data_IF_124156138428
#
_entry.id   IF_124156138428
#
_cell.length_a   1.000
_cell.length_b   1.000
_cell.length_c   1.000
_cell.angle_alpha   90.00
_cell.angle_beta   90.00
_cell.angle_gamma   90.00
#
_symmetry.space_group_name_H-M   'P 1'
#
loop_
_entity.id
_entity.type
_entity.pdbx_description
1 polymer ?
#
# COMPACT_ATOMS: atom_id res chain seq x y z
N UNK A 1 -58.37 39.65 1.43
CA UNK A 1 -57.60 39.23 2.71
C UNK A 1 -56.35 38.42 2.59
N UNK A 2 -55.33 39.38 2.94
CA UNK A 2 -53.77 38.67 2.67
C UNK A 2 -53.41 38.00 4.03
N UNK A 3 -53.41 36.82 4.04
CA UNK A 3 -52.63 36.32 5.54
C UNK A 3 -50.64 36.13 5.53
N UNK A 4 -50.49 37.08 6.30
CA UNK A 4 -49.51 37.29 6.64
C UNK A 4 -48.55 36.40 7.23
N UNK A 5 -48.09 35.91 6.54
CA UNK A 5 -46.72 34.47 7.60
C UNK A 5 -45.69 35.28 7.34
N UNK A 6 -44.97 35.40 9.08
CA UNK A 6 -44.11 35.94 9.50
C UNK A 6 -42.35 34.77 9.44
N UNK A 7 -41.63 35.78 8.59
CA UNK A 7 -40.35 34.92 7.59
C UNK A 7 -39.90 34.67 8.87
N UNK A 8 -39.30 33.01 9.06
CA UNK A 8 -38.64 31.99 9.67
C UNK A 8 -37.31 32.77 9.31
N UNK A 9 -36.78 33.07 10.94
CA UNK A 9 -35.19 33.47 10.60
C UNK A 9 -33.87 32.33 10.70
N UNK A 10 -33.52 32.04 9.73
CA UNK A 10 -32.66 31.31 9.66
C UNK A 10 -31.53 30.98 10.84
N UNK A 11 -30.78 29.92 11.09
CA UNK A 11 -30.11 29.86 12.33
C UNK A 11 -28.52 30.68 11.80
N UNK A 12 -28.63 32.01 12.18
CA UNK A 12 -26.93 32.49 12.07
C UNK A 12 -26.26 31.50 12.55
N UNK A 13 -25.81 30.19 12.52
CA UNK A 13 -24.53 29.34 12.52
C UNK A 13 -23.15 30.45 11.93
N UNK A 14 -22.33 30.58 13.33
CA UNK A 14 -21.18 31.25 12.93
C UNK A 14 -20.57 30.36 11.51
N UNK A 15 -20.38 30.73 10.73
CA UNK A 15 -19.42 30.49 9.26
C UNK A 15 -18.31 31.08 9.98
N UNK A 16 -17.83 29.71 10.77
CA UNK A 16 -16.51 29.84 10.90
C UNK A 16 -15.39 30.03 9.81
N UNK A 17 -14.90 31.45 9.63
CA UNK A 17 -14.17 31.90 8.61
C UNK A 17 -12.59 30.76 8.51
N UNK A 18 -13.07 29.67 7.47
CA UNK A 18 -11.61 28.64 7.71
C UNK A 18 -10.48 30.00 6.95
N UNK A 19 -9.24 29.65 7.69
CA UNK A 19 -7.69 30.63 6.99
C UNK A 19 -7.92 30.47 6.06
N UNK A 20 -7.78 31.54 5.08
CA UNK A 20 -7.52 31.78 3.52
C UNK A 20 -6.19 31.22 3.88
N UNK A 21 -6.16 29.77 2.91
CA UNK A 21 -4.35 29.21 2.62
C UNK A 21 -4.00 29.91 1.57
N UNK A 22 -2.51 29.95 1.87
CA UNK A 22 -1.93 30.66 1.12
C UNK A 22 -1.59 30.34 0.06
N UNK A 23 -1.76 30.79 -1.34
CA UNK A 23 -1.61 30.31 -2.93
C UNK A 23 -0.15 29.22 -2.93
N UNK A 24 0.80 30.03 -2.01
CA UNK A 24 2.10 29.24 -2.41
C UNK A 24 2.05 27.62 -1.50
N UNK A 25 1.67 27.55 -0.55
CA UNK A 25 1.32 26.22 0.18
C UNK A 25 0.50 24.94 -0.57
N UNK A 26 -0.23 26.10 -1.00
CA UNK A 26 -1.62 24.96 -1.61
C UNK A 26 -0.65 24.50 -3.00
N UNK A 27 0.11 25.41 -3.95
CA UNK A 27 0.39 25.28 -5.29
C UNK A 27 1.48 23.94 -4.81
N UNK A 28 2.44 23.98 -3.83
CA UNK A 28 3.26 23.17 -3.44
C UNK A 28 2.96 21.79 -2.95
N UNK A 29 1.76 21.87 -2.19
CA UNK A 29 0.64 20.93 -1.41
C UNK A 29 0.39 20.28 -3.29
N UNK A 30 -0.21 20.68 -3.70
CA UNK A 30 -0.85 20.19 -5.22
C UNK A 30 0.20 19.59 -6.07
N UNK A 31 1.51 20.03 -6.01
CA UNK A 31 2.26 19.49 -6.84
C UNK A 31 3.18 18.15 -5.86
N UNK A 32 3.50 18.10 -4.30
CA UNK A 32 3.53 17.12 -4.37
C UNK A 32 2.19 15.90 -4.14
N UNK A 33 1.17 15.96 -4.41
CA UNK A 33 -0.41 15.27 -4.39
C UNK A 33 -0.26 14.55 -5.81
N UNK A 34 0.22 15.83 -6.96
CA UNK A 34 0.82 15.03 -8.30
C UNK A 34 1.64 14.04 -7.89
N UNK A 35 2.85 14.24 -7.52
CA UNK A 35 4.32 13.52 -7.67
C UNK A 35 4.07 11.59 -6.90
N UNK A 36 3.12 12.46 -5.80
CA UNK A 36 2.71 11.35 -4.79
C UNK A 36 1.91 10.23 -5.64
N UNK A 37 0.63 10.39 -6.74
CA UNK A 37 0.23 9.30 -7.38
C UNK A 37 0.88 8.46 -8.19
N UNK A 38 2.04 8.90 -8.39
CA UNK A 38 3.01 8.35 -9.47
C UNK A 38 2.91 7.08 -8.70
N UNK A 39 3.67 6.93 -7.86
CA UNK A 39 3.90 5.66 -7.02
C UNK A 39 5.47 5.39 -7.27
N UNK A 40 6.61 6.15 -8.10
CA UNK A 40 7.76 5.60 -7.82
C UNK A 40 8.83 5.93 -7.12
N UNK A 41 9.85 5.51 -6.79
CA UNK A 41 10.79 6.01 -6.36
C UNK A 41 10.91 7.60 -6.01
N UNK A 42 11.12 7.84 -7.41
CA UNK A 42 11.60 9.39 -7.65
C UNK A 42 10.44 9.93 -7.53
N UNK A 43 9.40 9.78 -7.56
CA UNK A 43 8.38 10.82 -7.50
C UNK A 43 7.95 11.23 -6.13
N UNK A 44 8.44 9.82 -5.17
CA UNK A 44 8.42 9.92 -3.75
C UNK A 44 9.05 10.84 -3.05
N UNK A 45 10.45 11.09 -3.87
CA UNK A 45 11.72 11.89 -3.44
C UNK A 45 11.02 13.21 -3.56
N UNK A 46 10.76 13.55 -4.89
CA UNK A 46 9.84 14.61 -5.66
C UNK A 46 8.67 15.58 -4.28
N UNK A 47 7.85 14.18 -3.83
CA UNK A 47 6.66 14.31 -3.03
C UNK A 47 7.26 15.20 -1.79
N UNK A 48 7.60 14.29 -1.29
CA UNK A 48 8.35 14.92 0.42
C UNK A 48 9.06 16.48 -0.20
N UNK A 49 10.01 16.79 -1.14
CA UNK A 49 10.15 17.63 -1.03
C UNK A 49 8.99 18.81 -1.42
N UNK A 50 8.44 18.81 -1.89
CA UNK A 50 7.14 19.58 -2.38
C UNK A 50 6.01 19.65 -0.91
N UNK A 51 5.96 18.67 -0.33
CA UNK A 51 5.50 18.86 1.14
C UNK A 51 6.28 19.40 1.98
N UNK A 52 7.63 19.20 2.14
CA UNK A 52 8.14 19.68 3.16
C UNK A 52 8.41 21.18 2.71
N UNK A 53 8.20 21.69 1.32
CA UNK A 53 7.92 23.24 1.01
C UNK A 53 6.87 23.90 1.28
N UNK A 54 5.82 23.10 1.33
CA UNK A 54 4.20 23.78 1.78
C UNK A 54 4.28 24.05 3.55
N UNK A 55 5.24 23.06 4.16
CA UNK A 55 5.32 23.12 5.58
C UNK A 55 6.60 24.02 6.18
N UNK A 56 7.55 24.51 5.31
CA UNK A 56 8.38 25.55 5.47
C UNK A 56 7.87 26.77 5.03
N UNK A 57 6.56 26.84 4.10
CA UNK A 57 5.74 28.28 3.69
C UNK A 57 4.55 28.61 4.93
N UNK A 58 4.17 27.70 5.72
CA UNK A 58 3.46 27.33 6.72
C UNK A 58 3.83 26.04 7.91
N UNK A 59 4.16 26.02 8.77
CA UNK A 59 4.40 24.75 9.76
C UNK A 59 3.32 24.05 10.28
N UNK A 60 1.96 24.89 10.55
CA UNK A 60 0.68 24.90 10.73
C UNK A 60 -0.59 24.50 9.22
N UNK A 61 0.10 24.39 8.38
CA UNK A 61 -0.44 23.55 7.43
C UNK A 61 -0.97 21.68 7.45
N UNK A 62 -1.53 21.46 8.35
CA UNK A 62 -2.03 19.97 9.09
C UNK A 62 -1.76 19.27 7.89
N UNK A 63 -2.52 18.99 6.25
CA UNK A 63 -2.55 18.54 5.03
C UNK A 63 -1.19 18.05 4.64
N UNK A 64 -0.38 18.79 4.61
CA UNK A 64 1.32 18.56 4.04
C UNK A 64 1.71 17.80 5.14
N UNK A 65 1.43 17.79 6.47
CA UNK A 65 2.18 16.78 7.49
C UNK A 65 1.99 15.57 7.12
N UNK A 66 0.28 15.25 7.00
CA UNK A 66 -0.35 14.18 6.75
C UNK A 66 0.44 13.74 5.14
N UNK A 67 0.13 14.55 4.31
CA UNK A 67 0.96 13.96 2.91
C UNK A 67 2.44 13.57 2.91
N UNK A 68 3.16 14.01 4.16
CA UNK A 68 4.42 13.66 4.11
C UNK A 68 4.79 12.41 4.60
N UNK A 69 3.92 12.29 5.82
CA UNK A 69 3.84 10.97 6.79
C UNK A 69 3.55 9.68 5.29
N UNK A 70 2.07 9.85 4.59
CA UNK A 70 1.91 9.31 3.36
C UNK A 70 3.16 8.86 2.68
N UNK A 71 3.99 9.65 2.19
CA UNK A 71 5.26 9.47 1.38
C UNK A 71 6.52 8.71 2.20
N UNK A 72 6.40 8.61 4.01
CA UNK A 72 7.35 7.66 3.92
C UNK A 72 7.00 6.66 4.38
N UNK A 73 5.31 6.07 4.64
CA UNK A 73 4.88 4.80 4.90
C UNK A 73 5.06 4.33 3.21
N UNK A 74 4.83 5.19 2.06
CA UNK A 74 5.17 4.11 1.17
C UNK A 74 6.68 3.55 0.80
N UNK A 75 7.89 4.38 1.42
CA UNK A 75 8.86 4.08 0.80
C UNK A 75 9.50 3.40 1.95
N UNK A 76 8.73 2.59 2.82
CA UNK A 76 8.84 1.35 3.56
C UNK A 76 8.60 0.08 2.81
N UNK A 77 7.53 -0.11 1.84
CA UNK A 77 6.99 -0.82 1.41
C UNK A 77 7.51 -1.94 0.58
N UNK A 78 7.46 -2.94 0.16
CA UNK A 78 8.12 -3.78 -0.65
C UNK A 78 8.18 -3.69 -1.90
N UNK A 79 6.58 -2.88 -2.39
CA UNK A 79 6.50 -2.74 -4.20
C UNK A 79 7.34 -1.37 -4.67
N UNK A 80 7.74 -0.27 -3.96
CA UNK A 80 7.98 1.01 -4.21
C UNK A 80 9.09 1.48 -3.32
N UNK A 81 9.16 1.32 -2.13
CA UNK A 81 10.27 1.27 -1.16
C UNK A 81 11.71 1.17 -1.15
N UNK A 82 12.70 2.06 -0.98
CA UNK A 82 13.87 2.14 -1.48
C UNK A 82 14.71 1.92 -0.39
N UNK A 83 13.97 1.66 1.09
CA UNK A 83 14.74 1.86 2.14
C UNK A 83 13.94 1.26 3.34
N UNK A 84 14.16 0.57 4.59
CA UNK A 84 13.49 -0.25 5.28
C UNK A 84 12.95 0.56 5.78
N UNK A 85 11.32 -0.33 6.77
CA UNK A 85 10.39 0.32 7.09
C UNK A 85 10.50 1.05 8.43
N UNK A 86 11.63 0.13 8.81
CA UNK A 86 12.58 1.06 10.40
C UNK A 86 13.05 2.46 10.45
N UNK A 87 13.83 2.50 9.18
CA UNK A 87 13.98 4.00 8.96
C UNK A 87 13.07 4.96 8.64
N UNK A 88 11.71 4.96 7.99
CA UNK A 88 10.76 5.43 7.42
C UNK A 88 9.35 5.48 8.83
N UNK A 89 9.00 4.43 8.87
CA UNK A 89 7.73 4.40 10.03
C UNK A 89 7.61 5.47 10.99
N UNK A 90 8.81 5.87 11.69
CA UNK A 90 8.59 6.63 12.97
C UNK A 90 8.37 8.52 12.44
N UNK A 91 9.46 8.29 11.38
CA UNK A 91 8.98 9.54 10.18
C UNK A 91 7.35 10.03 9.63
N UNK A 92 6.90 8.78 9.51
CA UNK A 92 5.64 8.90 9.16
C UNK A 92 4.23 9.26 10.64
N UNK A 93 4.96 8.05 11.57
CA UNK A 93 4.45 8.41 12.83
C UNK A 93 4.33 9.98 12.92
N UNK A 94 5.44 10.29 13.19
CA UNK A 94 6.23 11.58 14.19
C UNK A 94 5.20 12.82 12.84
N UNK A 95 5.17 12.58 11.87
CA UNK A 95 4.50 13.76 11.14
C UNK A 95 2.55 13.55 10.61
N UNK A 96 2.43 12.33 11.11
CA UNK A 96 1.16 12.05 11.04
C UNK A 96 0.14 12.61 12.98
N UNK A 97 1.15 12.50 13.41
CA UNK A 97 0.65 12.92 14.66
C UNK A 97 0.85 14.54 15.00
N UNK A 98 1.88 15.21 14.46
CA UNK A 98 2.07 16.57 13.78
C UNK A 98 0.91 17.12 13.22
N UNK A 99 0.26 16.71 12.21
CA UNK A 99 -0.82 16.59 11.61
C UNK A 99 -2.18 16.71 12.53
N UNK A 100 -2.27 15.71 13.46
CA UNK A 100 -3.53 15.71 14.33
C UNK A 100 -3.18 16.58 15.75
N UNK A 101 -2.01 17.41 16.10
CA UNK A 101 -1.89 18.37 16.67
C UNK A 101 -2.10 19.68 16.62
N UNK A 102 -2.17 19.96 15.31
CA UNK A 102 -2.34 21.06 14.02
C UNK A 102 -4.03 21.00 14.15
N UNK A 103 -4.63 19.69 13.49
CA UNK A 103 -6.28 19.39 13.12
C UNK A 103 -6.63 17.92 13.64
N UNK A 104 -7.13 18.06 14.73
CA UNK A 104 -7.38 16.64 15.52
C UNK A 104 -8.37 15.94 15.00
N UNK A 105 -8.98 17.02 13.86
CA UNK A 105 -10.29 16.28 12.89
C UNK A 105 -9.78 15.76 11.20
N UNK A 106 -8.52 16.02 11.34
CA UNK A 106 -8.04 15.76 9.86
C UNK A 106 -8.09 14.09 9.46
N UNK A 107 -9.23 13.96 8.87
CA UNK A 107 -9.20 12.37 8.02
C UNK A 107 -8.33 11.99 7.70
N UNK A 108 -7.36 12.54 6.49
CA UNK A 108 -6.00 12.13 6.40
C UNK A 108 -4.99 11.98 7.26
N UNK A 109 -4.59 12.26 8.35
CA UNK A 109 -3.93 12.14 9.79
C UNK A 109 -4.16 10.93 10.23
N UNK A 110 -5.95 10.82 10.46
CA UNK A 110 -6.10 9.78 11.26
C UNK A 110 -6.15 8.21 10.39
N UNK A 111 -6.14 8.48 8.98
CA UNK A 111 -6.09 7.45 8.38
C UNK A 111 -4.52 7.23 7.89
N UNK A 112 -3.27 7.77 8.18
CA UNK A 112 -2.15 7.87 8.01
C UNK A 112 -1.84 7.48 9.16
N UNK A 113 -2.03 7.37 10.45
CA UNK A 113 -1.95 6.86 11.50
C UNK A 113 -2.37 5.21 11.86
N UNK A 114 -3.97 5.45 11.05
CA UNK A 114 -4.20 3.51 10.75
C UNK A 114 -3.25 2.93 10.33
N UNK A 115 -2.81 2.92 9.07
CA UNK A 115 -1.72 2.51 8.25
C UNK A 115 -0.46 2.13 9.02
N UNK A 116 0.53 3.73 9.69
CA UNK A 116 0.75 3.14 10.56
C UNK A 116 0.84 2.39 11.79
N UNK A 117 -0.36 2.11 12.28
CA UNK A 117 -0.56 0.81 13.28
C UNK A 117 -0.67 -0.36 12.92
N UNK A 118 -1.18 -0.59 11.70
CA UNK A 118 -1.56 -1.63 10.70
C UNK A 118 -0.75 -2.46 10.80
N UNK A 119 0.70 -1.82 10.23
CA UNK A 119 1.55 -2.59 9.66
C UNK A 119 2.78 -2.55 11.04
N UNK A 120 2.32 -2.09 12.25
CA UNK A 120 3.01 -2.25 13.72
C UNK A 120 2.09 -3.62 13.86
N UNK A 121 1.62 -3.92 13.66
CA UNK A 121 0.26 -4.89 14.02
C UNK A 121 -0.42 -4.85 15.48
N UNK A 122 -1.09 -3.41 15.06
CA UNK A 122 -1.64 -2.64 16.52
C UNK A 122 -2.92 -2.59 15.70
N UNK A 123 -3.87 -4.15 15.34
CA UNK A 123 -4.83 -4.23 14.51
C UNK A 123 -6.50 -2.78 15.19
N UNK A 124 -6.38 -3.26 16.33
CA UNK A 124 -7.64 -2.33 17.33
C UNK A 124 -7.16 -1.17 16.88
N UNK A 125 -5.91 -0.67 17.50
CA UNK A 125 -5.79 0.66 17.08
C UNK A 125 -5.88 1.20 15.56
N UNK A 126 -5.31 0.05 14.70
CA UNK A 126 -5.49 1.01 13.00
C UNK A 126 -7.01 0.82 12.72
N UNK A 127 -7.87 -0.27 13.12
CA UNK A 127 -9.10 -0.03 12.92
C UNK A 127 -10.00 1.24 13.19
N UNK A 128 -9.64 1.34 14.84
CA UNK A 128 -10.32 2.47 15.30
C UNK A 128 -9.94 4.22 14.56
N UNK A 129 -8.70 3.96 14.37
CA UNK A 129 -8.38 5.42 13.30
C UNK A 129 -8.39 4.90 12.18
N UNK A 130 -9.01 4.19 10.90
CA UNK A 130 -9.26 4.04 9.99
C UNK A 130 -10.86 4.55 10.00
N UNK A 131 -11.78 3.85 10.68
CA UNK A 131 -13.19 4.46 10.95
C UNK A 131 -13.18 5.67 11.56
N UNK A 132 -11.98 6.35 12.03
CA UNK A 132 -12.92 7.66 12.70
C UNK A 132 -11.98 8.45 11.28
N UNK A 133 -11.21 7.91 10.55
CA UNK A 133 -10.88 8.63 9.64
C UNK A 133 -12.03 9.08 8.22
N UNK A 134 -13.01 7.81 7.92
CA UNK A 134 -14.30 7.29 7.45
C UNK A 134 -15.21 8.45 8.25
N UNK A 135 -15.52 8.53 9.22
CA UNK A 135 -16.29 9.32 10.23
C UNK A 135 -16.36 10.54 9.68
N UNK A 136 -15.14 11.33 9.87
CA UNK A 136 -14.58 12.73 9.76
C UNK A 136 -14.95 13.05 7.97
N UNK A 137 -14.42 12.10 7.01
CA UNK A 137 -14.66 12.21 6.09
C UNK A 137 -14.83 11.07 5.43
N UNK A 138 -16.25 10.82 4.52
CA UNK A 138 -17.04 9.38 4.26
C UNK A 138 -16.80 9.57 2.39
N UNK A 139 -16.31 10.89 2.02
CA UNK A 139 -15.49 10.89 0.44
C UNK A 139 -13.67 10.33 0.68
N UNK A 140 -13.04 10.56 1.81
CA UNK A 140 -11.71 9.78 1.99
C UNK A 140 -11.52 8.62 1.26
N UNK A 141 -11.19 8.51 0.20
CA UNK A 141 -11.13 6.89 -0.69
C UNK A 141 -9.85 6.11 -0.28
N UNK A 142 -9.26 7.00 0.49
CA UNK A 142 -7.87 6.55 0.52
C UNK A 142 -7.87 6.00 2.27
N UNK A 143 -8.46 6.30 2.86
CA UNK A 143 -8.80 6.34 4.50
C UNK A 143 -9.87 4.39 3.97
N UNK A 144 -10.87 4.64 3.48
CA UNK A 144 -11.44 3.28 2.80
C UNK A 144 -10.69 2.30 1.97
N UNK A 145 -10.02 2.51 0.90
CA UNK A 145 -8.74 1.57 0.62
C UNK A 145 -8.05 1.00 2.26
N UNK A 146 -7.61 1.75 2.55
CA UNK A 146 -6.42 1.02 3.40
C UNK A 146 -6.92 0.85 4.50
N UNK A 147 -8.62 0.60 4.96
CA UNK A 147 -9.11 0.11 5.86
C UNK A 147 -9.49 -1.12 4.98
N UNK A 148 -9.69 -1.37 4.07
CA UNK A 148 -10.05 -2.96 3.31
C UNK A 148 -8.93 -3.41 3.28
N UNK A 149 -7.47 -2.80 2.87
CA UNK A 149 -6.00 -3.35 3.49
C UNK A 149 -6.18 -4.19 4.49
N UNK A 150 -6.29 -3.21 5.94
CA UNK A 150 -6.33 -4.26 7.11
C UNK A 150 -7.42 -5.01 7.09
N UNK A 151 -8.71 -4.92 6.92
CA UNK A 151 -9.68 -5.91 6.65
C UNK A 151 -9.28 -7.31 6.10
N UNK A 152 -8.74 -7.05 4.76
CA UNK A 152 -8.08 -8.35 3.81
C UNK A 152 -6.96 -9.07 4.70
N UNK A 153 -6.04 -8.38 5.59
CA UNK A 153 -5.08 -8.94 6.42
C UNK A 153 -5.58 -9.55 7.28
N UNK A 154 -6.76 -9.21 8.04
CA UNK A 154 -7.66 -10.10 8.94
C UNK A 154 -8.49 -10.96 8.23
N UNK A 155 -8.51 -11.20 7.03
CA UNK A 155 -9.29 -12.42 6.08
C UNK A 155 -11.28 -11.71 6.28
N UNK A 156 -11.00 -10.50 6.34
CA UNK A 156 -12.81 -9.97 6.67
C UNK A 156 -12.82 -9.56 5.25
N UNK A 157 -12.82 -10.49 4.14
CA UNK A 157 -13.12 -10.55 2.45
C UNK A 157 -13.71 -9.58 1.95
N UNK A 158 -15.44 -10.02 2.65
CA UNK A 158 -16.41 -9.28 1.88
C UNK A 158 -16.13 -8.02 2.83
N UNK A 159 -16.02 -7.74 3.91
CA UNK A 159 -15.66 -6.38 4.48
C UNK A 159 -15.18 -5.33 3.78
N UNK A 160 -13.48 -6.28 3.40
CA UNK A 160 -12.66 -5.21 2.65
C UNK A 160 -13.19 -4.82 1.11
N UNK A 161 -14.01 -5.95 0.50
CA UNK A 161 -14.43 -5.67 -0.68
C UNK A 161 -15.54 -4.26 -0.84
N UNK A 162 -16.39 -4.39 0.08
CA UNK A 162 -17.47 -3.31 0.35
C UNK A 162 -16.48 -1.92 0.58
N UNK A 163 -15.49 -1.84 1.20
CA UNK A 163 -14.77 -0.60 1.36
C UNK A 163 -14.18 -0.39 0.18
N UNK A 164 -13.40 -1.02 -0.57
CA UNK A 164 -12.63 -0.84 -1.78
C UNK A 164 -13.43 -0.62 -2.65
N UNK A 165 -15.18 -1.22 -3.10
CA UNK A 165 -15.65 -0.67 -3.71
C UNK A 165 -16.15 0.89 -3.34
N UNK A 166 -16.78 1.14 -1.77
CA UNK A 166 -17.06 2.62 -1.93
C UNK A 166 -15.91 3.34 -2.41
N UNK A 167 -14.32 3.03 -2.06
CA UNK A 167 -13.25 3.19 -2.54
C UNK A 167 -13.17 3.96 -4.30
N UNK A 168 -13.84 2.97 -4.41
CA UNK A 168 -14.01 3.12 -6.27
C UNK A 168 -15.03 4.24 -6.47
N UNK A 169 -16.12 4.13 -5.84
CA UNK A 169 -17.23 4.81 -6.43
C UNK A 169 -16.66 6.04 -5.69
N UNK A 170 -16.13 6.60 -5.06
CA UNK A 170 -15.55 7.73 -4.87
C UNK A 170 -14.81 8.33 -6.07
N UNK A 171 -13.20 7.53 -6.30
CA UNK A 171 -12.66 7.82 -7.48
C UNK A 171 -12.54 6.24 -8.58
N UNK A 172 -13.43 6.34 -9.92
CA UNK A 172 -13.78 4.99 -10.74
C UNK A 172 -12.36 4.82 -11.06
N UNK A 173 -11.54 5.91 -11.79
CA UNK A 173 -10.12 5.74 -12.51
C UNK A 173 -8.86 6.09 -11.65
N UNK A 174 -9.15 5.77 -10.07
CA UNK A 174 -7.71 5.31 -9.47
C UNK A 174 -7.23 3.82 -9.59
N UNK A 175 -6.30 3.78 -10.36
CA UNK A 175 -5.43 2.42 -10.80
C UNK A 175 -4.97 1.95 -9.11
N UNK A 176 -4.97 2.56 -8.45
CA UNK A 176 -4.15 2.01 -7.18
C UNK A 176 -5.66 1.04 -6.49
N UNK A 177 -6.80 2.10 -6.52
CA UNK A 177 -7.81 1.14 -6.12
C UNK A 177 -8.41 0.13 -6.39
N UNK A 178 -7.86 -0.20 -7.79
CA UNK A 178 -8.62 -1.08 -8.96
C UNK A 178 -7.42 -2.55 -8.84
N UNK A 179 -6.49 -2.09 -8.73
CA UNK A 179 -5.48 -2.91 -8.39
C UNK A 179 -5.60 -3.58 -6.81
N UNK A 180 -5.83 -3.29 -6.11
CA UNK A 180 -6.28 -3.82 -4.88
C UNK A 180 -7.66 -4.35 -4.44
N UNK A 181 -8.84 -3.82 -5.69
CA UNK A 181 -9.72 -4.69 -5.25
C UNK A 181 -9.19 -6.24 -6.29
N UNK A 182 -8.75 -6.31 -7.34
CA UNK A 182 -7.87 -6.92 -7.61
C UNK A 182 -7.46 -8.15 -6.79
N UNK A 183 -6.25 -7.30 -5.98
CA UNK A 183 -5.79 -8.24 -4.73
C UNK A 183 -6.40 -9.19 -3.94
N UNK A 184 -7.70 -8.10 -3.49
CA UNK A 184 -9.16 -8.78 -2.15
C UNK A 184 -10.01 -9.70 -2.64
N UNK A 185 -9.90 -9.53 -4.42
CA UNK A 185 -10.56 -10.79 -5.20
C UNK A 185 -9.53 -11.66 -4.98
N UNK A 186 -8.65 -11.99 -5.46
CA UNK A 186 -8.12 -13.00 -5.09
C UNK A 186 -7.45 -13.94 -3.66
N UNK A 187 -7.14 -13.05 -2.71
CA UNK A 187 -7.29 -13.60 -1.59
C UNK A 187 -8.47 -14.21 -0.50
N UNK A 188 -9.70 -13.97 -1.66
CA UNK A 188 -10.60 -14.17 -1.05
C UNK A 188 -11.34 -15.58 -1.91
N UNK A 189 -10.56 -16.01 -2.79
CA UNK A 189 -10.70 -17.56 -3.62
C UNK A 189 -11.45 -17.01 -4.70
N UNK A 190 -11.38 -15.50 -5.16
CA UNK A 190 -12.33 -15.44 -6.47
C UNK A 190 -11.16 -14.76 -7.88
N UNK A 191 -10.70 -15.90 -8.01
CA UNK A 191 -9.15 -15.90 -8.50
C UNK A 191 -9.77 -15.38 -10.10
N UNK A 192 -10.87 -15.98 -10.74
CA UNK A 192 -11.02 -15.70 -12.25
C UNK A 192 -11.46 -14.32 -12.33
N UNK A 193 -12.26 -14.06 -11.14
CA UNK A 193 -12.84 -12.40 -11.01
C UNK A 193 -11.47 -11.50 -10.96
N UNK A 194 -10.80 -11.87 -9.98
CA UNK A 194 -9.32 -10.91 -9.92
C UNK A 194 -8.67 -10.66 -11.34
N UNK A 195 -8.68 -11.76 -12.28
CA UNK A 195 -8.07 -11.88 -13.17
C UNK A 195 -8.62 -11.05 -14.45
N UNK A 196 -10.11 -10.91 -14.34
CA UNK A 196 -10.86 -10.04 -15.21
C UNK A 196 -10.94 -8.62 -14.89
N UNK A 197 -11.27 -8.29 -14.12
CA UNK A 197 -10.77 -6.82 -13.00
C UNK A 197 -9.50 -6.47 -12.97
N UNK A 198 -8.72 -6.76 -13.23
CA UNK A 198 -7.12 -6.39 -13.14
C UNK A 198 -6.75 -6.32 -15.00
N UNK A 199 -7.76 -7.28 -15.52
CA UNK A 199 -7.34 -7.27 -17.26
C UNK A 199 -7.63 -6.26 -17.47
N UNK A 200 -9.21 -5.33 -17.16
CA UNK A 200 -9.79 -4.84 -17.35
C UNK A 200 -8.65 -3.20 -16.79
N UNK A 201 -8.01 -3.50 -15.32
CA UNK A 201 -7.35 -1.93 -14.61
C UNK A 201 -5.98 -1.80 -15.67
N UNK A 202 -5.76 -3.08 -15.92
CA UNK A 202 -4.51 -3.13 -17.08
C UNK A 202 -4.44 -2.15 -18.34
N UNK A 203 -6.65 -2.51 -19.10
CA UNK A 203 -6.32 -1.99 -20.23
C UNK A 203 -6.53 0.06 -19.64
N UNK A 204 -7.01 0.13 -18.58
CA UNK A 204 -7.15 1.74 -18.34
C UNK A 204 -5.75 2.58 -18.07
N UNK A 205 -4.69 1.90 -18.13
CA UNK A 205 -3.85 2.55 -18.17
C UNK A 205 -2.46 1.65 -18.50
N UNK A 206 -1.99 0.94 -19.24
CA UNK A 206 -0.78 0.22 -19.84
C UNK A 206 0.40 0.79 -19.33
N UNK A 207 1.46 1.92 -18.82
CA UNK A 207 2.43 2.38 -18.05
C UNK A 207 2.23 1.86 -16.52
N UNK A 208 0.90 0.99 -16.34
CA UNK A 208 1.03 1.55 -14.61
C UNK A 208 1.55 -0.06 -13.98
N UNK A 209 3.01 -0.29 -13.83
CA UNK A 209 2.94 -1.45 -13.19
C UNK A 209 3.12 -2.06 -12.11
N UNK A 210 1.79 -1.50 -11.24
CA UNK A 210 1.59 -2.62 -9.95
C UNK A 210 -0.01 -2.64 -10.69
N UNK A 211 -0.32 -2.63 -11.52
CA UNK A 211 -1.85 -3.53 -12.12
C UNK A 211 -1.51 -4.45 -12.95
N UNK A 212 0.18 -4.43 -13.89
CA UNK A 212 0.67 -5.40 -14.22
C UNK A 212 1.13 -6.65 -13.45
N UNK A 213 1.69 -5.80 -12.59
CA UNK A 213 2.80 -6.79 -11.47
C UNK A 213 1.60 -8.07 -10.89
N UNK A 214 0.37 -7.35 -10.14
CA UNK A 214 -0.82 -8.00 -9.74
C UNK A 214 -1.89 -8.88 -10.46
N UNK A 215 -1.48 -8.74 -11.98
CA UNK A 215 -2.80 -9.29 -12.83
C UNK A 215 -1.44 -10.63 -12.83
N UNK A 216 0.17 -9.84 -13.01
CA UNK A 216 0.57 -11.28 -13.50
C UNK A 216 1.10 -12.36 -12.25
N UNK A 217 0.69 -11.78 -10.76
CA UNK A 217 0.71 -12.68 -9.71
C UNK A 217 -0.36 -13.89 -9.90
N UNK A 218 -1.44 -13.21 -9.82
CA UNK A 218 -2.99 -13.74 -10.39
C UNK A 218 -2.97 -14.72 -11.04
N UNK A 219 -2.27 -14.30 -12.42
CA UNK A 219 -2.36 -15.60 -13.31
C UNK A 219 -1.16 -16.59 -12.96
N UNK A 220 -0.30 -16.30 -12.55
CA UNK A 220 1.00 -17.64 -12.20
C UNK A 220 0.15 -18.17 -11.25
N UNK A 221 -0.50 -17.76 -10.05
CA UNK A 221 -1.38 -18.78 -9.51
C UNK A 221 -2.43 -19.34 -9.92
N UNK A 222 -2.53 -19.14 -10.74
CA UNK A 222 -3.86 -20.22 -11.57
C UNK A 222 -3.51 -20.62 -12.61
N UNK A 223 -1.63 -20.96 -12.60
CA UNK A 223 -0.73 -21.99 -13.52
C UNK A 223 -0.73 -21.33 -14.97
N UNK A 224 -1.46 -19.92 -15.09
CA UNK A 224 -1.59 -19.28 -16.50
C UNK A 224 0.22 -18.64 -16.87
N UNK A 225 1.30 -19.53 -16.58
CA UNK A 225 2.87 -18.69 -16.59
C UNK A 225 3.04 -18.20 -17.50
N UNK A 226 2.66 -18.49 -18.71
CA UNK A 226 3.14 -17.88 -20.28
C UNK A 226 2.65 -16.28 -19.97
N UNK A 227 0.71 -16.53 -19.71
CA UNK A 227 0.36 -15.01 -19.80
C UNK A 227 1.03 -14.35 -18.27
N UNK A 228 1.51 -14.51 -17.60
CA UNK A 228 2.01 -13.99 -16.33
C UNK A 228 3.62 -13.89 -16.75
N UNK A 229 4.33 -14.35 -17.14
CA UNK A 229 5.49 -14.03 -18.31
C UNK A 229 5.67 -12.72 -19.03
N UNK A 230 4.48 -12.65 -19.86
CA UNK A 230 4.31 -11.37 -20.92
C UNK A 230 3.94 -10.20 -19.65
N UNK A 231 3.13 -10.51 -18.93
CA UNK A 231 2.73 -8.80 -17.83
C UNK A 231 4.26 -8.76 -16.77
N UNK A 232 4.88 -9.63 -17.09
CA UNK A 232 6.34 -9.81 -15.97
C UNK A 232 7.03 -9.20 -16.94
N UNK A 233 7.35 -9.04 -17.67
CA UNK A 233 8.61 -9.00 -18.28
C UNK A 233 8.45 -7.24 -19.21
N UNK A 234 7.18 -6.61 -19.48
CA UNK A 234 6.50 -5.69 -19.17
C UNK A 234 6.69 -4.99 -17.93
N UNK A 235 6.45 -5.32 -16.82
CA UNK A 235 7.11 -4.47 -15.51
C UNK A 235 8.64 -4.78 -15.51
N UNK A 236 9.11 -5.32 -15.39
CA UNK A 236 10.83 -5.39 -15.67
C UNK A 236 11.14 -4.37 -16.22
N UNK A 237 10.74 -4.54 -17.78
CA UNK A 237 11.05 -3.00 -18.55
C UNK A 237 10.78 -1.82 -17.81
N UNK A 238 9.18 -1.65 -17.02
CA UNK A 238 9.07 -0.18 -16.83
C UNK A 238 9.44 0.19 -15.56
N UNK A 239 9.68 -0.53 -14.70
CA UNK A 239 10.71 -0.50 -13.28
C UNK A 239 12.10 -0.33 -13.48
N UNK A 240 12.69 -0.73 -14.72
CA UNK A 240 14.08 -1.03 -15.03
C UNK A 240 14.42 -1.87 -13.85
N UNK A 241 14.02 -2.82 -13.77
CA UNK A 241 14.30 -4.51 -12.79
C UNK A 241 14.31 -4.28 -11.92
N UNK A 242 13.50 -3.28 -11.11
CA UNK A 242 13.17 -3.68 -9.62
C UNK A 242 13.50 -4.29 -9.04
N UNK A 243 13.78 -4.91 -7.50
CA UNK A 243 13.46 -5.64 -6.78
C UNK A 243 12.74 -6.56 -6.66
N UNK A 244 11.36 -6.18 -6.72
CA UNK A 244 10.01 -5.92 -6.82
C UNK A 244 9.74 -7.03 -8.21
N UNK A 245 10.20 -6.32 -9.01
CA UNK A 245 10.17 -7.00 -9.94
C UNK A 245 10.55 -8.58 -10.59
N UNK A 246 11.74 -8.49 -10.31
CA UNK A 246 12.51 -9.24 -10.09
C UNK A 246 12.34 -10.70 -9.42
N UNK A 247 11.78 -10.22 -8.20
CA UNK A 247 11.48 -11.43 -7.33
C UNK A 247 10.50 -11.57 -7.45
N UNK A 248 9.42 -11.38 -8.13
CA UNK A 248 8.16 -11.99 -8.91
C UNK A 248 8.94 -12.58 -10.16
N UNK A 249 9.33 -12.23 -11.21
CA UNK A 249 9.67 -13.16 -12.57
C UNK A 249 10.58 -14.43 -12.07
N UNK A 250 11.54 -14.76 -10.65
CA UNK A 250 11.90 -15.36 -10.35
C UNK A 250 11.19 -17.11 -9.87
N UNK A 251 10.28 -16.09 -9.01
CA UNK A 251 9.28 -17.31 -8.16
C UNK A 251 8.37 -17.55 -9.12
N UNK A 252 8.30 -17.02 -10.43
CA UNK A 252 7.54 -17.65 -11.68
C UNK A 252 8.30 -18.93 -12.18
N UNK A 253 9.67 -18.16 -12.60
CA UNK A 253 10.42 -19.25 -13.37
C UNK A 253 10.30 -20.38 -12.13
N UNK A 254 10.96 -20.81 -11.21
CA UNK A 254 11.17 -21.47 -9.89
C UNK A 254 9.86 -22.39 -10.00
N UNK A 255 8.60 -22.31 -10.22
CA UNK A 255 7.23 -22.35 -10.29
C UNK A 255 6.93 -23.39 -11.92
N UNK A 256 7.51 -23.26 -12.44
CA UNK A 256 7.53 -23.49 -13.89
C UNK A 256 8.52 -24.83 -14.24
N UNK A 257 9.39 -24.99 -12.87
CA UNK A 257 10.66 -25.82 -12.79
C UNK A 257 12.62 -24.89 -13.74
N UNK A 258 11.72 -23.42 -14.36
CA UNK A 258 13.29 -22.77 -14.20
C UNK A 258 13.92 -22.10 -13.64
N UNK A 259 14.82 -23.32 -12.91
CA UNK A 259 15.42 -23.38 -11.64
C UNK A 259 16.74 -22.60 -11.96
N UNK A 260 17.20 -22.83 -13.18
CA UNK A 260 18.72 -22.02 -13.26
C UNK A 260 18.31 -20.27 -13.87
N UNK A 261 17.05 -19.66 -14.74
CA UNK A 261 16.27 -18.46 -14.57
C UNK A 261 16.59 -17.81 -13.47
N UNK A 262 15.84 -18.99 -12.38
CA UNK A 262 15.16 -18.07 -11.27
C UNK A 262 16.44 -18.25 -10.14
N UNK A 263 17.39 -19.05 -10.09
CA UNK A 263 19.16 -19.11 -9.23
C UNK A 263 19.62 -17.73 -9.74
N UNK A 264 19.69 -17.39 -11.24
CA UNK A 264 20.03 -16.43 -11.77
C UNK A 264 19.84 -15.18 -11.25
N UNK A 265 18.36 -14.87 -11.36
CA UNK A 265 18.07 -13.57 -10.78
C UNK A 265 17.81 -13.27 -9.25
N UNK A 266 18.20 -14.52 -8.39
CA UNK A 266 18.25 -14.76 -7.04
C UNK A 266 19.71 -14.02 -6.68
N UNK A 267 20.65 -14.39 -7.15
CA UNK A 267 22.25 -13.78 -7.30
C UNK A 267 22.02 -12.27 -7.85
N UNK A 268 21.75 -12.16 -8.73
CA UNK A 268 21.64 -10.62 -8.91
C UNK A 268 20.52 -9.73 -7.76
N UNK A 269 19.44 -10.47 -7.25
CA UNK A 269 18.88 -10.00 -5.99
C UNK A 269 19.55 -9.60 -4.47
N UNK A 270 20.90 -10.66 -4.99
CA UNK A 270 22.05 -11.15 -3.36
C UNK A 270 23.41 -9.95 -3.62
N UNK A 271 23.50 -9.89 -4.62
CA UNK A 271 24.55 -9.03 -5.61
C UNK A 271 24.00 -7.51 -5.08
N UNK A 272 23.29 -7.00 -5.77
CA UNK A 272 21.95 -5.83 -5.20
C UNK A 272 22.16 -5.38 -3.87
N UNK A 273 21.72 -6.19 -2.81
CA UNK A 273 21.67 -6.48 -1.66
C UNK A 273 23.08 -6.17 -0.56
N UNK A 274 24.18 -6.09 -1.39
CA UNK A 274 25.20 -5.58 -1.30
C UNK A 274 25.58 -4.53 -1.05
N UNK A 275 24.80 -3.67 -1.97
CA UNK A 275 25.25 -2.15 -2.44
C UNK A 275 23.94 -0.92 -1.91
N UNK A 276 22.41 -1.66 -2.22
CA UNK A 276 21.58 -0.98 -1.85
C UNK A 276 20.62 -1.77 -0.96
N UNK A 277 19.57 -1.09 -0.36
CA UNK A 277 18.28 -2.11 -0.17
C UNK A 277 17.78 -2.83 -0.81
N UNK A 278 17.39 -4.02 -0.33
CA UNK A 278 16.60 -4.86 -1.56
C UNK A 278 15.62 -5.75 0.25
N UNK A 279 14.46 -5.34 -0.12
CA UNK A 279 13.64 -5.81 0.72
C UNK A 279 13.72 -7.51 1.11
N UNK A 280 13.85 -7.98 2.46
CA UNK A 280 14.38 -9.21 2.75
C UNK A 280 13.19 -10.05 2.49
N UNK A 281 12.03 -9.61 2.03
CA UNK A 281 10.93 -10.40 1.42
C UNK A 281 10.72 -10.84 0.24
N UNK A 282 11.52 -10.02 -0.38
CA UNK A 282 11.82 -10.33 -2.25
C UNK A 282 12.56 -11.26 -2.69
N UNK A 283 13.50 -11.93 -1.61
CA UNK A 283 15.00 -12.64 -1.45
C UNK A 283 13.47 -13.84 -0.98
N UNK A 284 13.40 -13.81 0.07
CA UNK A 284 12.55 -15.00 0.53
C UNK A 284 11.86 -15.84 0.08
N UNK A 285 11.02 -14.79 -0.75
CA UNK A 285 9.78 -14.94 -1.97
C UNK A 285 10.93 -16.14 -3.11
N UNK A 286 11.58 -15.69 -3.44
CA UNK A 286 12.74 -16.31 -4.56
C UNK A 286 13.01 -18.00 -3.88
N UNK A 287 13.47 -17.64 -2.45
CA UNK A 287 14.11 -19.33 -1.88
C UNK A 287 12.51 -20.23 -1.56
N UNK A 288 11.82 -19.39 -1.35
CA UNK A 288 10.20 -20.39 -1.24
C UNK A 288 9.61 -20.83 -2.63
N UNK A 289 9.96 -20.22 -3.32
CA UNK A 289 9.36 -20.82 -4.75
C UNK A 289 10.38 -21.69 -5.63
N UNK A 290 11.79 -21.39 -5.03
CA UNK A 290 12.44 -23.04 -5.51
C UNK A 290 12.55 -24.14 -4.63
N UNK A 291 11.91 -23.74 -3.47
CA UNK A 291 11.98 -24.82 -2.10
C UNK A 291 13.08 -25.30 -1.07
N UNK A 292 13.51 -23.44 -1.31
CA UNK A 292 15.28 -23.58 -0.48
C UNK A 292 14.37 -22.94 1.14
N UNK A 293 14.02 -24.51 1.87
CA UNK A 293 13.26 -23.86 3.19
C UNK A 293 13.99 -23.38 3.96
N UNK A 294 15.12 -23.87 4.21
CA UNK A 294 16.15 -22.49 5.49
C UNK A 294 16.20 -21.20 4.88
N UNK A 295 16.79 -21.06 3.99
CA UNK A 295 16.96 -19.48 3.22
C UNK A 295 15.48 -19.17 3.31
N UNK A 296 14.78 -19.70 3.31
CA UNK A 296 13.06 -18.91 2.87
C UNK A 296 13.03 -18.22 4.35
N UNK A 297 12.85 -19.17 5.29
CA UNK A 297 12.49 -19.22 6.87
C UNK A 297 14.17 -17.47 7.11
N UNK A 298 15.04 -17.94 6.98
CA UNK A 298 16.22 -16.41 7.08
C UNK A 298 15.50 -15.81 6.70
N UNK A 299 14.92 -15.45 5.56
CA UNK A 299 14.74 -14.28 5.21
C UNK A 299 13.35 -13.70 5.25
N UNK A 300 12.76 -14.64 6.09
CA UNK A 300 11.16 -14.34 6.70
C UNK A 300 10.80 -13.72 8.20
N UNK A 301 12.25 -14.07 8.68
CA UNK A 301 12.63 -14.03 9.66
C UNK A 301 13.05 -12.52 9.72
N UNK A 302 14.02 -12.06 8.77
CA UNK A 302 14.56 -10.95 8.39
C UNK A 302 13.33 -10.00 8.20
N UNK A 303 12.09 -10.16 7.20
CA UNK A 303 11.14 -9.64 6.71
C UNK A 303 10.36 -9.15 8.03
N UNK A 304 10.29 -10.24 9.30
CA UNK A 304 9.59 -9.59 10.96
C UNK A 304 10.24 -8.61 11.18
N UNK A 305 11.69 -9.12 11.08
CA UNK A 305 12.53 -8.14 12.04
C UNK A 305 12.52 -6.56 12.11
N UNK A 306 12.84 -6.20 10.17
CA UNK A 306 12.46 -5.12 9.33
C UNK A 306 11.16 -4.44 9.73
N UNK A 307 9.85 -5.18 10.43
CA UNK A 307 8.67 -4.89 10.18
C UNK A 307 7.87 -4.36 8.81
N UNK A 308 8.50 -4.94 7.69
CA UNK A 308 7.75 -5.03 6.88
C UNK A 308 6.17 -4.97 6.19
N UNK A 309 6.02 -4.12 5.55
CA UNK A 309 4.71 -4.75 5.43
C UNK A 309 4.09 -5.80 4.81
N UNK A 310 4.48 -6.65 4.38
CA UNK A 310 4.22 -7.95 3.73
C UNK A 310 3.93 -8.86 5.20
N UNK A 311 4.46 -8.50 6.60
CA UNK A 311 4.19 -9.32 7.35
C UNK A 311 2.86 -9.76 8.06
N UNK A 312 2.06 -8.36 7.20
CA UNK A 312 0.69 -8.08 7.70
C UNK A 312 -0.13 -8.63 6.93
N UNK A 313 0.07 -9.49 5.95
CA UNK A 313 -0.69 -10.82 4.68
C UNK A 313 0.12 -12.20 4.55
N UNK A 314 0.95 -12.65 5.89
CA UNK A 314 1.55 -13.75 6.03
C UNK A 314 0.50 -14.77 5.77
N UNK A 315 -0.53 -14.14 6.21
CA UNK A 315 -1.76 -15.84 6.53
C UNK A 315 -2.52 -16.01 5.06
N UNK A 316 -2.46 -14.60 4.02
CA UNK A 316 -3.26 -14.64 3.12
C UNK A 316 -2.20 -14.79 1.38
N UNK A 317 -0.88 -14.79 1.92
CA UNK A 317 -0.44 -14.68 0.56
C UNK A 317 0.43 -16.16 0.28
N UNK A 318 0.33 -16.60 -0.86
CA UNK A 318 0.33 -18.20 -1.06
C UNK A 318 2.06 -18.68 -1.09
N UNK A 319 2.92 -17.75 -1.35
CA UNK A 319 4.16 -17.79 -1.59
C UNK A 319 5.00 -18.57 -0.39
N UNK A 320 3.71 -18.06 1.29
CA UNK A 320 4.49 -18.84 1.89
C UNK A 320 4.19 -20.33 2.32
N UNK A 321 3.42 -21.10 1.62
CA UNK A 321 2.92 -22.35 1.72
C UNK A 321 3.99 -23.38 2.03
N UNK A 322 5.56 -23.32 1.52
CA UNK A 322 6.19 -23.94 1.19
C UNK A 322 6.61 -24.16 3.24
N UNK A 323 6.46 -22.93 3.81
CA UNK A 323 7.00 -23.38 5.10
C UNK A 323 5.97 -23.00 6.13
N UNK A 324 4.84 -22.72 5.72
CA UNK A 324 3.47 -22.46 5.94
C UNK A 324 3.57 -23.16 7.61
N UNK A 325 3.29 -24.38 7.50
CA UNK A 325 3.45 -25.02 8.67
C UNK A 325 4.30 -25.11 9.61
N UNK A 326 5.93 -25.08 9.32
CA UNK A 326 7.22 -24.50 9.87
C UNK A 326 7.01 -23.49 11.36
N UNK A 327 7.37 -23.96 12.49
CA UNK A 327 6.97 -23.61 13.97
C UNK A 327 7.93 -21.83 13.75
N UNK A 328 9.32 -21.88 13.17
CA UNK A 328 9.38 -20.47 13.35
C UNK A 328 8.49 -19.31 12.80
N UNK A 329 7.66 -19.94 11.15
CA UNK A 329 7.03 -19.72 10.58
C UNK A 329 5.99 -18.96 11.56
N UNK A 330 5.09 -19.80 12.01
CA UNK A 330 4.03 -19.85 13.16
C UNK A 330 4.53 -18.60 14.24
N UNK A 331 5.51 -19.06 15.01
CA UNK A 331 5.82 -18.06 15.85
C UNK A 331 5.91 -16.78 15.30
N UNK A 332 6.36 -16.14 14.54
CA UNK A 332 6.04 -15.16 13.96
C UNK A 332 4.40 -14.13 13.78
N UNK A 333 3.76 -15.29 13.42
CA UNK A 333 2.13 -15.52 13.20
C UNK A 333 1.79 -15.28 14.53
N UNK A 334 2.18 -15.76 15.78
CA UNK A 334 1.73 -15.75 17.05
C UNK A 334 1.91 -14.29 17.76
N UNK A 335 3.30 -13.81 17.44
CA UNK A 335 4.17 -12.39 17.58
C UNK A 335 2.97 -11.91 17.43
N UNK A 336 2.71 -11.35 16.05
CA UNK A 336 1.73 -10.62 15.15
C UNK A 336 0.20 -10.48 15.39
N UNK A 337 0.13 -11.54 16.26
CA UNK A 337 -1.44 -11.85 16.49
C UNK A 337 -2.52 -12.12 15.23
N UNK A 338 -1.57 -13.07 14.14
CA UNK A 338 -2.34 -13.76 13.03
C UNK A 338 -2.95 -15.28 13.08
N UNK A 339 -2.82 -16.19 14.28
CA UNK A 339 -2.97 -17.30 14.38
C UNK A 339 -4.37 -17.50 13.49
#
# INVERSE_FOLDING_TARGET
>A
MFVNRPATRWPSGRLTLVPAIRPDVYEAYLKGRYEWNRRTPASLQLAIAHFGRAIDLDPTYAPAHAALADCYNQLGTVIVGTGSPRAHRPRAEAAAIKALQIDPASSEAHATLGYVRHYQWQWAEAEKAFLRAIDLNPSNALARLWYANLLMSRRRFDEALRQAYAARDLDPFSLIVNSNIGWILDSAGRREAAIDHLTRTVALDPEYPQARWRLADVLALSGRYDDSLVQLKEVVRMTNRSSSSLSMLASVYARMGRTDEARAILRELLETARDRYVPPTHIGRVHAALGDVEPALHWVERTYDEGANSVAYMTIEPWYEPIRFHPRFRSILQRTGQQ
#
